data_IF_381747208581
#
_entry.id   IF_381747208581
#
_cell.length_a   1.000
_cell.length_b   1.000
_cell.length_c   1.000
_cell.angle_alpha   90.00
_cell.angle_beta   90.00
_cell.angle_gamma   90.00
#
_symmetry.space_group_name_H-M   'P 1'
#
loop_
_entity.id
_entity.type
_entity.pdbx_description
1 polymer ?
#
# COMPACT_ATOMS: atom_id res chain seq x y z
N UNK A 1 1.14 19.88 15.59
CA UNK A 1 0.54 19.44 14.34
C UNK A 1 -0.89 19.89 13.43
N UNK A 2 -1.50 20.79 14.51
CA UNK A 2 -2.70 21.49 13.97
C UNK A 2 -3.29 22.54 13.05
N UNK A 3 -2.16 23.02 12.83
CA UNK A 3 -1.89 24.14 12.08
C UNK A 3 -1.25 23.79 10.93
N UNK A 4 -0.66 22.96 10.13
CA UNK A 4 -0.61 22.88 9.27
C UNK A 4 -1.29 22.22 7.73
N UNK A 5 -2.45 21.70 7.87
CA UNK A 5 -3.43 21.86 7.70
C UNK A 5 -4.39 23.27 7.32
N UNK A 6 -4.03 23.69 8.28
CA UNK A 6 -5.12 24.92 8.52
C UNK A 6 -4.35 26.15 7.26
N UNK A 7 -3.12 25.82 7.49
CA UNK A 7 -2.41 26.87 6.10
C UNK A 7 -2.56 26.74 4.71
N UNK A 8 -2.69 25.02 4.16
CA UNK A 8 -2.60 24.69 3.01
C UNK A 8 -4.87 24.83 2.63
N UNK A 9 -5.48 24.51 4.15
CA UNK A 9 -6.96 24.94 3.86
C UNK A 9 -7.38 26.40 3.34
N UNK A 10 -6.31 27.39 4.21
CA UNK A 10 -6.20 28.80 3.97
C UNK A 10 -5.53 28.62 2.44
N UNK A 11 -4.25 28.33 2.08
CA UNK A 11 -4.22 28.87 0.52
C UNK A 11 -5.04 28.31 -0.59
N UNK A 12 -5.06 27.23 -0.22
CA UNK A 12 -5.92 26.42 -1.39
C UNK A 12 -7.33 26.09 -1.79
N UNK A 13 -8.15 26.50 -0.33
CA UNK A 13 -9.29 26.01 -0.50
C UNK A 13 -10.25 27.90 -0.19
N UNK A 14 -9.96 28.52 0.76
CA UNK A 14 -9.93 29.93 1.39
C UNK A 14 -10.14 30.93 -0.41
N UNK A 15 -9.92 30.50 -1.31
CA UNK A 15 -10.36 31.31 -2.66
C UNK A 15 -11.49 30.53 -3.44
N UNK A 16 -12.39 29.05 -2.85
CA UNK A 16 -12.95 28.45 -3.21
C UNK A 16 -14.16 28.37 -2.57
N UNK A 17 -14.00 29.33 -1.79
CA UNK A 17 -15.51 29.39 -0.56
C UNK A 17 -16.57 30.14 -1.24
N UNK A 18 -17.92 30.19 -1.56
CA UNK A 18 -18.52 31.04 -2.19
C UNK A 18 -18.83 32.09 -0.89
N UNK A 19 -18.44 33.03 -1.84
CA UNK A 19 -18.40 34.57 -1.08
C UNK A 19 -20.21 34.91 -0.21
N UNK A 20 -21.17 34.73 -1.25
CA UNK A 20 -22.49 34.57 -1.23
C UNK A 20 -23.04 33.91 0.60
N UNK A 21 -22.73 32.66 -0.21
CA UNK A 21 -23.23 31.67 0.74
C UNK A 21 -22.12 30.81 2.48
N UNK A 22 -20.88 31.65 2.61
CA UNK A 22 -19.98 31.02 3.13
C UNK A 22 -19.85 29.92 3.10
N UNK A 23 -19.89 29.20 2.40
CA UNK A 23 -20.04 27.81 2.15
C UNK A 23 -19.42 27.34 1.25
N UNK A 24 -18.13 26.20 1.07
CA UNK A 24 -17.53 25.43 0.65
C UNK A 24 -18.16 24.13 -0.32
N UNK A 25 -18.16 23.98 -1.06
CA UNK A 25 -18.68 22.87 -1.90
C UNK A 25 -18.20 21.74 -1.43
N UNK A 26 -19.06 20.78 -1.55
CA UNK A 26 -18.49 19.12 -1.12
C UNK A 26 -17.45 18.39 -2.03
N UNK A 27 -17.27 18.89 -3.57
CA UNK A 27 -16.77 18.13 -4.33
C UNK A 27 -15.62 19.04 -3.87
N UNK A 28 -15.47 20.48 -3.97
CA UNK A 28 -14.24 20.92 -3.74
C UNK A 28 -13.35 20.63 -2.83
N UNK A 29 -14.26 20.30 -1.43
CA UNK A 29 -13.28 19.79 -0.20
C UNK A 29 -13.18 18.89 -0.55
N UNK A 30 -13.67 17.61 -1.01
CA UNK A 30 -13.29 16.07 -1.28
C UNK A 30 -11.96 16.83 -2.27
N UNK A 31 -11.49 17.12 -3.62
CA UNK A 31 -10.70 17.27 -5.02
C UNK A 31 -9.43 17.59 -3.46
N UNK A 32 -9.77 18.73 -2.94
CA UNK A 32 -8.90 19.00 -1.99
C UNK A 32 -8.02 17.86 -0.89
N UNK A 33 -9.06 17.29 -0.44
CA UNK A 33 -8.38 16.05 0.29
C UNK A 33 -8.12 14.42 0.19
N UNK A 34 -8.56 14.22 -1.29
CA UNK A 34 -7.97 13.71 -1.91
C UNK A 34 -6.72 13.30 -2.92
N UNK A 35 -6.53 14.90 -3.66
CA UNK A 35 -5.11 14.98 -4.52
C UNK A 35 -4.10 15.96 -3.60
N UNK A 36 -2.47 15.10 -3.63
CA UNK A 36 -1.70 16.10 -3.89
C UNK A 36 -1.09 16.80 -2.43
N UNK A 37 -2.24 16.10 -1.05
CA UNK A 37 -1.75 16.13 0.21
C UNK A 37 -0.10 15.82 0.29
N UNK A 38 0.45 15.06 0.42
CA UNK A 38 1.53 14.47 0.56
C UNK A 38 2.65 15.34 -0.14
N UNK A 39 2.17 15.84 -1.30
CA UNK A 39 3.08 16.85 -2.04
C UNK A 39 3.40 18.01 -1.09
N UNK A 40 1.87 18.50 -0.91
CA UNK A 40 1.46 19.66 -0.06
C UNK A 40 2.33 19.65 1.52
N UNK A 41 2.30 18.72 1.78
CA UNK A 41 3.22 18.47 3.36
C UNK A 41 4.44 18.58 2.69
N UNK A 42 5.20 18.25 1.57
CA UNK A 42 6.08 18.13 1.70
C UNK A 42 6.74 19.76 1.63
N UNK A 43 6.10 20.23 0.73
CA UNK A 43 6.26 21.98 0.26
C UNK A 43 6.46 22.86 1.53
N UNK A 44 6.53 22.27 3.06
CA UNK A 44 6.36 23.03 4.16
C UNK A 44 7.49 22.79 5.24
N UNK A 45 8.62 23.48 5.87
CA UNK A 45 9.84 23.60 5.97
C UNK A 45 9.66 22.44 7.35
N UNK A 46 8.69 22.41 8.10
CA UNK A 46 8.82 21.25 8.70
C UNK A 46 8.65 19.88 8.58
N UNK A 47 8.25 19.43 7.37
CA UNK A 47 7.86 18.17 6.73
C UNK A 47 9.33 17.80 5.92
N UNK A 48 9.79 19.03 5.46
CA UNK A 48 11.29 18.87 4.92
C UNK A 48 12.48 18.45 6.02
N UNK A 49 12.46 19.19 6.93
CA UNK A 49 13.21 18.90 8.12
C UNK A 49 12.83 17.29 8.85
N UNK A 50 11.71 16.88 8.96
CA UNK A 50 11.43 15.72 9.20
C UNK A 50 12.23 14.52 8.38
N UNK A 51 11.94 15.16 6.71
CA UNK A 51 12.42 13.68 5.81
C UNK A 51 14.20 14.47 5.78
N UNK A 52 14.82 15.25 6.13
CA UNK A 52 15.61 15.06 6.04
C UNK A 52 16.62 14.40 7.10
N UNK A 53 15.89 15.08 8.54
CA UNK A 53 16.70 13.80 10.05
C UNK A 53 15.99 12.58 9.78
N UNK A 54 14.97 12.09 9.49
CA UNK A 54 14.70 10.54 9.10
C UNK A 54 15.86 10.02 8.04
N UNK A 55 16.28 10.47 6.82
CA UNK A 55 16.89 10.39 5.97
C UNK A 55 18.43 9.81 6.25
N UNK A 56 18.85 10.61 7.30
CA UNK A 56 19.84 10.68 8.37
C UNK A 56 20.93 9.53 8.81
N UNK A 57 22.10 9.08 8.38
CA UNK A 57 22.05 7.84 8.64
C UNK A 57 22.42 7.41 10.66
N UNK A 58 22.19 8.48 11.29
CA UNK A 58 21.74 8.29 12.20
C UNK A 58 20.76 8.22 12.84
N UNK A 59 19.71 8.14 12.08
CA UNK A 59 18.07 7.63 12.34
C UNK A 59 18.16 6.27 11.76
N UNK A 60 18.93 5.85 10.95
CA UNK A 60 18.85 4.87 10.50
C UNK A 60 17.82 3.05 11.25
N UNK A 61 18.12 3.42 12.57
CA UNK A 61 17.49 2.26 13.95
C UNK A 61 16.32 2.84 14.17
N UNK A 62 16.12 4.40 14.01
CA UNK A 62 14.64 4.74 14.47
C UNK A 62 13.83 4.38 12.82
N UNK A 63 14.06 4.21 11.92
CA UNK A 63 13.30 4.24 10.73
C UNK A 63 13.11 2.62 10.53
N UNK A 64 14.16 1.97 10.94
CA UNK A 64 13.95 0.27 11.03
C UNK A 64 12.85 0.20 12.09
N UNK A 65 12.73 0.54 12.93
CA UNK A 65 11.79 0.43 13.65
C UNK A 65 10.03 0.64 13.60
N UNK A 66 9.91 1.87 13.04
CA UNK A 66 8.82 2.59 12.24
C UNK A 66 8.76 1.86 11.45
N UNK A 67 9.57 0.90 10.47
CA UNK A 67 9.07 0.40 8.94
C UNK A 67 8.34 -1.35 9.59
N UNK A 68 9.26 -1.83 10.49
CA UNK A 68 8.55 -3.00 11.06
C UNK A 68 7.55 -2.87 11.61
N UNK A 69 7.19 -1.66 12.85
CA UNK A 69 6.38 -2.04 13.74
C UNK A 69 4.77 -1.30 13.35
N UNK A 70 5.02 -0.37 13.11
CA UNK A 70 4.40 1.21 13.10
C UNK A 70 3.62 1.78 11.08
N UNK A 71 4.36 0.87 10.29
CA UNK A 71 4.14 1.65 8.90
C UNK A 71 2.60 0.76 8.80
N UNK A 72 2.07 1.25 8.11
CA UNK A 72 0.41 0.74 7.51
C UNK A 72 -0.77 -0.04 9.18
N UNK A 73 0.18 0.47 10.09
CA UNK A 73 -0.73 0.31 11.82
C UNK A 73 -1.12 1.75 12.49
N UNK A 74 -2.04 1.80 12.51
CA UNK A 74 -2.73 3.20 13.21
C UNK A 74 -3.13 2.71 14.75
N UNK A 75 -3.00 1.59 14.77
CA UNK A 75 -2.83 1.35 16.58
C UNK A 75 -2.27 1.49 17.44
N UNK A 76 -2.18 0.90 18.77
CA UNK A 76 -1.01 1.27 19.77
C UNK A 76 -0.26 -0.26 19.86
N UNK A 77 1.16 0.48 19.71
CA UNK A 77 2.15 -0.49 20.27
C UNK A 77 3.00 -0.40 21.44
N UNK A 78 3.09 -1.20 22.20
CA UNK A 78 4.27 -1.90 23.23
C UNK A 78 5.51 -1.87 23.26
N UNK A 79 6.21 -1.09 23.44
CA UNK A 79 7.45 -0.87 23.55
C UNK A 79 8.16 -0.93 24.84
N UNK A 80 8.40 -2.32 24.96
CA UNK A 80 9.47 -2.36 26.65
C UNK A 80 10.39 -2.34 26.69
N UNK A 81 11.31 -2.83 25.67
CA UNK A 81 12.53 -2.47 25.13
C UNK A 81 13.11 -0.83 25.45
N UNK A 82 14.59 -0.70 26.06
CA UNK A 82 14.23 0.40 26.07
C UNK A 82 15.08 1.63 25.58
N UNK A 83 15.94 0.58 24.47
CA UNK A 83 16.46 1.13 23.08
C UNK A 83 15.75 1.84 22.22
N UNK A 84 14.70 0.42 21.63
CA UNK A 84 13.62 0.74 21.01
C UNK A 84 12.88 2.24 21.75
N UNK A 85 12.22 1.94 22.97
CA UNK A 85 11.23 3.33 23.39
C UNK A 85 12.46 4.66 23.28
N UNK A 86 14.04 4.85 23.31
CA UNK A 86 14.82 6.02 22.69
C UNK A 86 14.28 6.53 21.15
N UNK A 87 14.34 5.06 20.87
CA UNK A 87 14.16 5.30 18.88
C UNK A 87 12.85 5.85 18.65
N UNK A 88 11.71 4.86 19.59
CA UNK A 88 10.39 5.58 19.69
C UNK A 88 9.84 7.05 20.19
N UNK A 89 10.98 7.36 21.11
CA UNK A 89 10.85 8.82 21.50
C UNK A 89 11.33 10.01 20.15
N UNK A 90 12.36 9.62 19.48
CA UNK A 90 13.21 10.22 18.88
C UNK A 90 12.11 10.69 17.86
N UNK A 91 11.47 9.71 17.12
CA UNK A 91 10.74 9.60 15.68
C UNK A 91 9.35 10.28 16.47
N UNK A 92 8.81 10.38 18.19
CA UNK A 92 7.78 11.00 18.59
C UNK A 92 8.20 12.47 18.61
N UNK A 93 9.59 12.96 18.78
CA UNK A 93 10.27 14.46 18.74
C UNK A 93 10.28 14.66 17.15
N UNK A 94 10.18 13.65 16.53
CA UNK A 94 10.26 14.04 15.22
C UNK A 94 8.64 14.32 14.30
N UNK A 95 7.82 13.79 15.12
CA UNK A 95 6.29 14.43 14.91
C UNK A 95 5.68 12.84 14.17
N UNK A 96 6.30 11.99 14.04
CA UNK A 96 5.96 10.59 13.38
C UNK A 96 5.10 9.88 14.32
N UNK A 97 5.06 9.58 15.40
CA UNK A 97 4.46 8.99 16.70
C UNK A 97 4.10 9.77 17.52
N UNK A 98 3.04 9.06 18.41
CA UNK A 98 2.51 10.47 19.34
C UNK A 98 2.69 9.01 20.51
N UNK A 99 3.28 9.28 21.37
CA UNK A 99 3.29 8.52 22.90
C UNK A 99 2.49 8.75 23.53
N UNK A 100 1.29 8.04 24.51
CA UNK A 100 -0.22 7.78 24.77
C UNK A 100 0.12 7.68 26.03
N UNK A 101 0.52 6.88 26.76
CA UNK A 101 1.20 6.40 28.19
C UNK A 101 2.19 4.93 28.43
N UNK A 102 3.11 5.66 29.53
CA UNK A 102 4.32 4.40 29.65
C UNK A 102 4.86 4.30 28.84
N UNK A 103 4.94 3.15 27.91
CA UNK A 103 5.32 2.42 26.62
C UNK A 103 4.95 2.56 25.68
N UNK A 104 3.58 3.15 25.22
CA UNK A 104 2.93 2.67 24.33
C UNK A 104 2.60 4.02 23.23
N UNK A 105 2.88 3.40 22.29
CA UNK A 105 3.22 4.60 21.02
C UNK A 105 1.96 4.41 19.80
N UNK A 106 1.96 5.06 18.85
CA UNK A 106 1.57 4.85 17.78
C UNK A 106 1.52 6.18 16.67
N UNK A 107 1.26 6.03 15.16
CA UNK A 107 1.38 6.46 14.50
C UNK A 107 0.98 7.89 14.75
N UNK A 108 0.90 9.26 14.52
CA UNK A 108 0.65 10.52 14.75
C UNK A 108 -0.40 10.36 13.83
N UNK A 109 -0.78 9.62 12.77
CA UNK A 109 -2.25 9.65 12.09
C UNK A 109 -1.65 9.02 10.46
N UNK A 110 -2.80 8.88 9.42
CA UNK A 110 -2.85 8.39 8.41
C UNK A 110 -1.77 9.06 7.21
N UNK A 111 -2.45 10.39 7.37
CA UNK A 111 -1.28 11.54 6.92
C UNK A 111 0.29 11.07 6.73
N UNK A 112 0.55 11.07 8.29
CA UNK A 112 1.88 11.21 8.61
C UNK A 112 2.49 9.36 8.20
N UNK A 113 1.62 8.46 8.12
CA UNK A 113 1.68 7.11 7.70
C UNK A 113 2.35 7.02 6.11
N UNK A 114 1.21 7.53 5.37
CA UNK A 114 1.44 7.53 3.89
C UNK A 114 2.18 8.66 3.61
N UNK A 115 2.21 9.99 4.56
CA UNK A 115 3.52 10.58 3.77
C UNK A 115 5.36 9.69 4.03
N UNK A 116 5.24 8.84 4.98
CA UNK A 116 6.48 8.22 5.48
C UNK A 116 6.87 7.59 4.19
N UNK A 117 5.83 6.50 4.21
CA UNK A 117 5.82 5.40 2.93
C UNK A 117 6.71 6.07 1.56
N UNK A 118 5.56 7.37 1.17
CA UNK A 118 5.86 8.24 0.03
C UNK A 118 7.45 8.95 0.11
N UNK A 119 7.67 9.21 0.77
CA UNK A 119 9.06 10.37 0.89
C UNK A 119 10.54 9.57 1.65
N UNK A 120 9.96 8.84 2.82
CA UNK A 120 11.12 8.28 3.42
C UNK A 120 11.56 6.70 3.33
N UNK A 121 10.64 6.20 3.07
CA UNK A 121 10.93 3.73 3.28
C UNK A 121 11.59 4.32 1.42
N UNK A 122 10.86 4.75 0.32
CA UNK A 122 11.68 4.56 -0.98
C UNK A 122 13.31 5.04 -1.07
N UNK A 123 13.29 6.42 -0.01
CA UNK A 123 14.30 7.12 -0.46
C UNK A 123 15.60 6.43 0.53
N UNK A 124 14.66 5.57 1.70
CA UNK A 124 15.89 4.93 2.68
C UNK A 124 16.29 3.41 2.53
N UNK A 125 15.38 3.45 1.75
CA UNK A 125 15.79 1.40 1.03
C UNK A 125 15.32 1.71 -0.36
N UNK A 126 16.54 1.79 -1.29
CA UNK A 126 16.41 2.44 -2.46
C UNK A 126 16.59 0.83 -3.56
N UNK A 127 16.64 -0.34 -3.03
CA UNK A 127 16.64 -1.29 -3.80
C UNK A 127 15.68 -1.64 -4.80
N UNK A 128 15.62 -1.89 -5.93
CA UNK A 128 14.73 -2.03 -6.34
C UNK A 128 15.32 -2.46 -7.99
N UNK A 129 14.57 -3.18 -9.19
CA UNK A 129 15.10 -3.45 -10.33
C UNK A 129 15.35 -2.66 -11.07
N UNK A 130 16.75 -2.65 -11.40
CA UNK A 130 17.60 -1.58 -12.55
C UNK A 130 16.88 -1.61 -14.01
N UNK A 131 16.95 -2.49 -14.48
CA UNK A 131 15.85 -2.83 -15.58
C UNK A 131 14.60 -1.99 -16.36
N UNK A 132 14.91 -1.49 -17.80
CA UNK A 132 13.08 -1.18 -17.78
C UNK A 132 12.03 -1.76 -17.50
N UNK A 133 10.70 -1.43 -16.68
CA UNK A 133 9.84 -2.17 -16.73
C UNK A 133 9.15 -2.81 -18.05
N UNK A 134 9.02 -3.91 -17.42
CA UNK A 134 8.44 -4.68 -19.00
C UNK A 134 6.81 -3.92 -19.39
N UNK A 135 6.88 -3.94 -20.16
CA UNK A 135 5.61 -3.55 -21.70
C UNK A 135 4.62 -4.74 -22.18
N UNK A 136 3.39 -4.47 -22.13
CA UNK A 136 2.75 -5.63 -23.17
C UNK A 136 3.20 -5.26 -24.38
N UNK A 137 2.27 -5.74 -25.67
CA UNK A 137 2.48 -5.22 -26.67
C UNK A 137 1.28 -4.19 -26.83
N UNK A 138 2.18 -2.79 -27.19
CA UNK A 138 1.26 -1.55 -27.47
C UNK A 138 2.07 -0.40 -26.32
N UNK A 139 2.77 -1.09 -25.37
CA UNK A 139 3.81 -0.11 -24.62
C UNK A 139 3.39 -0.11 -23.52
N UNK A 140 2.09 -0.03 -22.47
CA UNK A 140 1.38 -0.20 -21.43
C UNK A 140 2.18 -0.89 -20.83
N UNK A 141 2.06 -0.55 -19.65
CA UNK A 141 3.19 -1.50 -18.22
C UNK A 141 2.42 -3.08 -18.25
N UNK A 142 3.24 -3.71 -18.41
CA UNK A 142 2.87 -5.32 -18.38
C UNK A 142 2.70 -5.35 -16.50
N UNK A 143 1.36 -5.44 -16.07
CA UNK A 143 1.73 -5.09 -14.16
C UNK A 143 1.63 -6.48 -13.59
N UNK A 144 1.16 -7.43 -14.38
CA UNK A 144 1.36 -8.92 -13.79
C UNK A 144 2.82 -9.37 -14.09
N UNK A 145 3.56 -8.39 -14.82
CA UNK A 145 5.85 -9.31 -14.82
C UNK A 145 5.86 -8.03 -13.72
N UNK A 146 5.45 -6.97 -13.84
CA UNK A 146 5.68 -5.82 -12.79
C UNK A 146 5.43 -5.85 -11.56
N UNK A 147 4.46 -7.06 -11.22
CA UNK A 147 4.20 -7.43 -9.94
C UNK A 147 5.41 -8.88 -9.27
N UNK A 148 5.65 -9.45 -10.36
CA UNK A 148 6.40 -10.54 -10.52
C UNK A 148 7.69 -9.99 -9.73
N UNK A 149 8.25 -9.27 -10.73
CA UNK A 149 10.02 -8.82 -10.59
C UNK A 149 9.86 -7.85 -9.18
N UNK A 150 8.99 -7.58 -9.04
CA UNK A 150 8.91 -5.98 -7.38
C UNK A 150 9.09 -7.50 -6.52
N UNK A 151 8.33 -8.47 -6.58
CA UNK A 151 8.52 -9.64 -4.84
C UNK A 151 9.94 -9.78 -4.83
N UNK A 152 10.82 -10.40 -6.15
CA UNK A 152 12.40 -10.64 -5.90
C UNK A 152 12.53 -9.29 -5.50
N UNK A 153 12.61 -8.04 -4.90
CA UNK A 153 13.36 -6.73 -3.75
C UNK A 153 12.53 -6.57 -3.10
N UNK A 154 11.44 -7.67 -2.41
CA UNK A 154 10.94 -7.42 -0.77
C UNK A 154 12.31 -7.90 0.08
N UNK A 155 12.04 -7.16 0.85
CA UNK A 155 12.63 -7.50 2.28
C UNK A 155 12.30 -8.71 2.74
N UNK A 156 13.08 -10.08 2.99
CA UNK A 156 13.05 -11.23 2.97
C UNK A 156 12.56 -11.44 4.93
N UNK A 157 12.97 -10.54 5.16
CA UNK A 157 13.93 -10.39 6.63
C UNK A 157 12.19 -10.02 7.12
N UNK A 158 12.14 -8.62 6.56
CA UNK A 158 10.68 -7.78 7.22
C UNK A 158 9.09 -8.54 6.91
N UNK A 159 9.34 -9.75 6.31
CA UNK A 159 8.18 -10.54 6.01
C UNK A 159 8.42 -11.58 6.84
N UNK A 160 9.17 -12.25 6.92
CA UNK A 160 9.65 -13.41 8.39
C UNK A 160 9.15 -12.77 9.61
N UNK A 161 9.73 -11.59 9.89
CA UNK A 161 9.35 -10.84 10.98
C UNK A 161 7.74 -10.40 11.06
N UNK A 162 7.16 -10.20 9.72
CA UNK A 162 5.89 -9.68 10.07
C UNK A 162 4.77 -10.51 10.84
N UNK A 163 5.25 -11.69 10.81
CA UNK A 163 4.02 -12.62 11.50
C UNK A 163 4.19 -12.18 13.12
N UNK A 164 5.25 -12.09 13.62
CA UNK A 164 5.26 -12.44 15.15
C UNK A 164 5.32 -10.59 16.02
N UNK A 165 4.56 -9.74 14.32
CA UNK A 165 4.93 -8.39 15.04
C UNK A 165 3.39 -7.91 14.37
N UNK A 166 2.60 -9.17 13.90
CA UNK A 166 1.44 -8.56 13.99
C UNK A 166 0.21 -9.20 14.56
N UNK A 167 -0.79 -8.02 14.96
CA UNK A 167 -1.94 -8.47 15.67
C UNK A 167 -3.10 -9.56 14.91
N UNK A 168 -2.90 -9.65 13.41
CA UNK A 168 -3.79 -9.84 13.02
C UNK A 168 -3.10 -11.29 12.97
N UNK A 169 -4.50 -12.49 12.87
CA UNK A 169 -4.80 -14.00 12.80
C UNK A 169 -5.73 -14.20 11.23
N UNK A 170 -5.25 -15.73 11.04
CA UNK A 170 -5.87 -16.31 10.06
C UNK A 170 -7.48 -16.53 10.58
N UNK A 171 -8.20 -16.34 11.62
CA UNK A 171 -8.65 -16.71 12.38
C UNK A 171 -9.17 -18.34 12.28
N UNK A 172 -10.86 -18.34 12.12
CA UNK A 172 -10.94 -19.52 12.25
C UNK A 172 -11.73 -20.10 10.80
N UNK A 173 -10.83 -19.34 9.76
CA UNK A 173 -11.21 -20.06 8.23
C UNK A 173 -10.36 -21.08 8.01
N UNK A 174 -9.22 -20.21 7.65
CA UNK A 174 -8.42 -20.58 7.14
C UNK A 174 -7.24 -21.11 8.01
N UNK A 175 -6.49 -21.87 7.61
CA UNK A 175 -5.46 -23.01 8.39
C UNK A 175 -3.90 -22.69 7.38
N UNK A 176 -3.18 -22.08 8.87
CA UNK A 176 -1.63 -21.96 8.27
C UNK A 176 -0.98 -22.84 8.99
N UNK A 177 -0.13 -23.76 8.63
CA UNK A 177 0.81 -24.66 9.09
C UNK A 177 -0.33 -25.55 10.29
N UNK A 178 -1.13 -25.78 9.42
CA UNK A 178 -1.93 -26.65 10.37
C UNK A 178 -3.27 -26.08 11.05
N UNK A 179 -2.74 -24.80 11.64
CA UNK A 179 -3.62 -24.25 12.61
C UNK A 179 -4.32 -23.21 12.41
N UNK A 180 -5.88 -23.06 13.00
CA UNK A 180 -6.73 -21.85 12.64
C UNK A 180 -5.51 -20.38 14.18
N UNK A 181 -6.35 -19.71 13.85
CA UNK A 181 -5.61 -18.03 14.56
C UNK A 181 -4.31 -18.25 14.65
N UNK A 182 -3.78 -19.00 13.47
CA UNK A 182 -2.08 -18.81 13.43
C UNK A 182 -2.35 -16.99 13.31
N UNK A 183 -0.39 -16.40 13.67
CA UNK A 183 -0.26 -15.20 13.27
C UNK A 183 0.20 -14.78 11.63
N UNK A 184 -0.26 -14.18 11.19
CA UNK A 184 -0.35 -13.97 9.93
C UNK A 184 0.57 -12.57 9.42
N UNK A 185 1.19 -12.31 8.29
CA UNK A 185 1.70 -11.08 7.83
C UNK A 185 0.41 -10.01 7.74
N UNK A 186 0.36 -8.45 8.05
CA UNK A 186 -0.81 -7.71 7.55
C UNK A 186 -0.40 -7.32 6.50
N UNK A 187 -1.81 -6.91 5.52
CA UNK A 187 -1.73 -6.42 4.67
C UNK A 187 -0.72 -5.29 4.37
N UNK A 188 -0.90 -4.29 5.09
CA UNK A 188 0.32 -3.65 4.95
C UNK A 188 1.98 -3.70 5.26
N UNK A 189 2.16 -4.64 5.42
CA UNK A 189 3.05 -4.94 5.04
C UNK A 189 3.93 -5.56 3.43
N UNK A 190 3.15 -6.04 2.79
CA UNK A 190 2.61 -6.30 1.45
C UNK A 190 2.69 -4.85 0.35
N UNK A 191 1.95 -4.27 1.11
CA UNK A 191 1.62 -2.99 0.41
C UNK A 191 2.43 -1.98 0.47
N UNK A 192 3.42 -1.77 1.70
CA UNK A 192 4.53 -1.25 1.70
C UNK A 192 5.68 -1.46 1.09
N UNK A 193 5.73 -2.77 0.75
CA UNK A 193 7.02 -3.21 0.21
C UNK A 193 6.60 -3.00 -1.76
N UNK A 194 5.50 -3.34 -1.85
CA UNK A 194 5.32 -3.08 -3.45
C UNK A 194 5.52 -1.79 -3.47
N UNK A 195 4.55 -0.91 -2.49
CA UNK A 195 5.09 0.46 -3.05
C UNK A 195 6.04 0.88 -3.07
N UNK A 196 7.11 0.85 -1.60
CA UNK A 196 8.21 1.05 -1.76
C UNK A 196 9.51 0.60 -3.32
N UNK A 197 9.11 -0.74 -3.59
CA UNK A 197 9.75 -1.06 -4.98
C UNK A 197 9.46 -0.60 -6.34
N UNK A 198 7.83 -0.43 -6.28
CA UNK A 198 7.04 -0.08 -7.66
C UNK A 198 7.94 1.77 -7.33
N UNK A 199 7.77 2.70 -6.66
CA UNK A 199 8.07 3.88 -6.67
C UNK A 199 9.98 4.24 -6.78
N UNK A 200 10.22 3.46 -6.04
CA UNK A 200 11.99 3.18 -6.88
C UNK A 200 12.60 2.58 -8.17
N UNK A 201 11.69 1.93 -8.59
CA UNK A 201 11.41 1.22 -9.90
C UNK A 201 10.93 2.73 -11.35
N UNK A 202 9.20 2.36 -11.17
CA UNK A 202 9.06 2.99 -11.73
C UNK A 202 8.69 4.66 -12.03
N UNK A 203 8.67 5.25 -10.78
CA UNK A 203 8.64 6.54 -10.75
C UNK A 203 10.10 7.31 -11.09
N UNK A 204 11.40 6.43 -10.43
CA UNK A 204 12.52 7.17 -10.83
C UNK A 204 13.12 6.84 -12.48
N UNK A 205 12.45 5.57 -12.84
CA UNK A 205 12.74 5.58 -14.21
C UNK A 205 11.89 5.97 -15.17
N UNK A 206 10.48 6.09 -14.97
CA UNK A 206 9.94 6.52 -15.64
C UNK A 206 8.92 7.38 -15.83
N UNK A 207 9.34 8.22 -14.66
CA UNK A 207 8.31 8.77 -14.18
C UNK A 207 6.99 9.07 -13.54
N UNK A 208 6.66 7.65 -13.80
CA UNK A 208 4.77 7.16 -13.04
C UNK A 208 4.71 7.52 -11.82
N UNK A 209 3.65 8.58 -11.49
CA UNK A 209 3.06 8.61 -9.60
C UNK A 209 2.66 7.43 -9.08
N UNK A 210 3.27 6.72 -7.99
CA UNK A 210 2.61 5.93 -7.54
C UNK A 210 2.24 6.23 -5.95
N UNK A 211 0.76 5.78 -5.50
CA UNK A 211 -0.11 6.73 -4.90
C UNK A 211 -0.21 5.60 -3.82
N UNK A 212 -0.37 5.54 -2.34
CA UNK A 212 -0.76 4.37 -1.55
C UNK A 212 -2.11 5.01 -1.20
N UNK A 213 -3.14 4.19 -0.81
CA UNK A 213 -4.56 4.60 0.08
C UNK A 213 -4.71 6.02 -0.70
N UNK A 214 -5.39 5.83 -1.79
CA UNK A 214 -5.70 6.75 -2.60
C UNK A 214 -7.85 6.57 -2.03
N UNK A 215 -7.51 8.20 -1.42
CA UNK A 215 -9.00 8.29 -1.05
C UNK A 215 -10.15 8.55 -2.35
N UNK A 216 -11.15 8.01 -1.90
CA UNK A 216 -12.10 7.84 -3.29
C UNK A 216 -13.01 9.07 -3.25
N UNK A 217 -13.57 9.29 -3.87
CA UNK A 217 -15.39 10.10 -4.25
C UNK A 217 -16.24 9.40 -3.53
N UNK A 218 -16.97 9.37 -2.51
CA UNK A 218 -18.27 8.31 -2.47
C UNK A 218 -18.64 9.03 -1.22
N UNK A 219 -19.95 9.27 -1.65
CA UNK A 219 -20.83 9.64 0.08
C UNK A 219 -20.97 8.77 0.82
N UNK A 220 -20.46 9.16 2.16
CA UNK A 220 -20.83 8.39 3.58
C UNK A 220 -19.84 7.19 3.70
N UNK A 221 -18.83 6.51 3.03
CA UNK A 221 -18.48 5.66 3.18
C UNK A 221 -16.81 5.79 2.72
N UNK A 222 -15.51 6.14 3.70
CA UNK A 222 -14.48 6.05 3.11
C UNK A 222 -13.92 4.85 2.61
N UNK A 223 -13.92 5.08 1.04
CA UNK A 223 -12.76 4.11 0.62
C UNK A 223 -11.50 4.51 0.00
N UNK A 224 -10.65 3.49 0.12
CA UNK A 224 -9.45 4.01 -0.17
C UNK A 224 -8.75 2.85 -1.25
N UNK A 225 -7.96 3.05 -2.35
CA UNK A 225 -7.79 1.92 -2.92
C UNK A 225 -5.98 1.84 -2.36
N UNK A 226 -5.66 0.51 -2.40
CA UNK A 226 -4.19 0.32 -1.74
C UNK A 226 -3.38 1.09 -2.78
N UNK A 227 -3.43 0.89 -3.89
CA UNK A 227 -2.07 1.28 -4.82
C UNK A 227 -2.88 1.94 -5.91
N UNK A 228 -2.45 3.46 -6.62
CA UNK A 228 -2.65 3.36 -7.66
C UNK A 228 -1.15 4.41 -8.70
N UNK A 229 -1.53 3.97 -9.84
CA UNK A 229 -0.14 3.91 -10.70
C UNK A 229 -0.81 4.79 -11.79
N UNK A 230 -0.18 5.71 -12.00
CA UNK A 230 -0.60 7.10 -12.90
C UNK A 230 -0.18 7.67 -13.64
N UNK A 231 0.35 8.16 -15.10
CA UNK A 231 0.90 8.94 -15.87
C UNK A 231 0.09 9.64 -16.92
N UNK A 232 0.69 10.78 -16.88
CA UNK A 232 -0.36 11.61 -17.86
C UNK A 232 0.14 10.88 -19.20
N UNK A 233 -1.31 10.52 -19.69
CA UNK A 233 -1.53 10.07 -21.29
C UNK A 233 -1.65 8.63 -21.30
N UNK A 234 -1.08 8.13 -20.59
CA UNK A 234 -0.96 6.38 -20.00
C UNK A 234 -2.02 5.58 -19.01
N UNK A 235 -2.54 4.52 -19.23
CA UNK A 235 -3.77 3.80 -18.81
C UNK A 235 -3.42 4.59 -16.84
N UNK A 236 -4.01 4.34 -16.13
CA UNK A 236 -4.27 4.78 -15.22
C UNK A 236 -4.53 3.23 -14.48
N UNK A 237 -3.68 2.19 -13.56
CA UNK A 237 -3.42 1.63 -13.03
C UNK A 237 -3.85 1.42 -11.13
N UNK A 238 -5.11 0.49 -11.05
CA UNK A 238 -5.73 -0.02 -9.44
C UNK A 238 -5.37 -0.83 -9.05
N UNK A 239 -4.71 -1.48 -8.15
CA UNK A 239 -4.52 -2.58 -7.27
C UNK A 239 -4.85 -2.85 -6.19
N UNK A 240 -5.82 -3.53 -5.35
CA UNK A 240 -6.28 -3.68 -4.34
C UNK A 240 -5.32 -4.75 -3.59
N UNK A 241 -4.71 -5.25 -2.71
CA UNK A 241 -4.02 -5.66 -2.21
C UNK A 241 -5.26 -6.62 -0.52
N UNK A 242 -5.11 -7.95 -0.72
CA UNK A 242 -5.10 -8.63 0.35
C UNK A 242 -4.16 -9.31 1.09
N UNK A 243 -4.35 -9.79 2.41
CA UNK A 243 -3.32 -10.79 2.94
C UNK A 243 -4.03 -11.41 3.86
N UNK A 244 -4.14 -12.85 3.16
CA UNK A 244 -4.66 -14.09 4.22
C UNK A 244 -6.71 -13.63 4.30
N UNK A 245 -7.09 -14.24 3.81
CA UNK A 245 -8.51 -13.75 3.81
C UNK A 245 -9.58 -15.07 3.36
N UNK A 246 -10.58 -15.03 3.49
CA UNK A 246 -11.34 -16.10 3.16
C UNK A 246 -11.93 -16.30 2.25
N UNK A 247 -12.60 -17.28 1.29
CA UNK A 247 -13.21 -16.70 0.22
C UNK A 247 -14.24 -15.56 0.14
N UNK A 248 -14.96 -15.31 1.05
CA UNK A 248 -15.92 -14.33 1.14
C UNK A 248 -15.04 -12.72 1.25
N UNK A 249 -13.71 -12.83 1.82
CA UNK A 249 -13.31 -12.01 1.83
C UNK A 249 -12.59 -11.72 0.60
N UNK A 250 -11.98 -12.43 -0.35
CA UNK A 250 -11.76 -11.99 -1.72
C UNK A 250 -12.95 -11.66 -2.41
N UNK A 251 -13.90 -12.51 -3.24
CA UNK A 251 -15.15 -11.90 -3.37
C UNK A 251 -15.60 -10.38 -3.00
N UNK A 252 -15.63 -9.51 -1.65
CA UNK A 252 -15.45 -8.52 -1.04
C UNK A 252 -14.20 -7.50 -2.02
N UNK A 253 -13.27 -8.20 -2.11
CA UNK A 253 -12.48 -7.31 -2.90
C UNK A 253 -12.62 -6.74 -4.18
N UNK A 254 -13.27 -8.79 -4.62
CA UNK A 254 -13.06 -8.38 -6.01
C UNK A 254 -14.42 -7.51 -6.51
N UNK A 255 -14.99 -6.97 -5.66
CA UNK A 255 -16.27 -6.10 -5.75
C UNK A 255 -16.17 -4.64 -5.42
N UNK A 256 -15.21 -4.44 -4.83
CA UNK A 256 -14.37 -3.32 -4.05
C UNK A 256 -13.64 -2.70 -5.57
N UNK A 257 -13.21 -3.40 -6.38
CA UNK A 257 -12.19 -3.00 -7.14
C UNK A 257 -12.92 -2.81 -8.48
N UNK A 258 -14.03 -3.58 -8.94
CA UNK A 258 -14.61 -3.27 -9.39
C UNK A 258 -15.51 -1.80 -9.51
N UNK A 259 -16.11 -0.92 -8.19
CA UNK A 259 -15.79 0.39 -7.45
C UNK A 259 -15.12 0.98 -8.22
N UNK A 260 -13.85 0.65 -7.55
CA UNK A 260 -12.96 1.23 -7.88
C UNK A 260 -12.44 2.00 -9.30
N UNK A 261 -12.04 0.57 -9.98
CA UNK A 261 -12.18 0.71 -11.56
C UNK A 261 -12.77 2.05 -12.21
N UNK A 262 -14.53 2.07 -11.84
CA UNK A 262 -15.24 3.10 -12.50
C UNK A 262 -14.85 4.53 -11.84
N UNK A 263 -14.50 4.57 -10.46
CA UNK A 263 -14.42 5.81 -9.62
C UNK A 263 -13.25 6.28 -10.25
N UNK A 264 -11.95 6.10 -10.62
CA UNK A 264 -11.09 5.99 -11.22
C UNK A 264 -10.41 6.26 -12.49
N UNK A 265 -11.48 6.26 -13.31
CA UNK A 265 -11.50 5.51 -14.63
C UNK A 265 -10.17 4.74 -15.01
N UNK A 266 -10.04 3.72 -14.37
CA UNK A 266 -9.26 2.91 -14.43
C UNK A 266 -9.18 1.66 -15.79
N UNK A 267 -8.04 1.87 -16.61
CA UNK A 267 -8.20 0.90 -17.59
C UNK A 267 -7.91 -0.70 -17.08
N UNK A 268 -6.95 -0.56 -16.12
CA UNK A 268 -6.47 -2.06 -15.49
C UNK A 268 -6.57 -1.82 -13.97
N UNK A 269 -7.24 -3.02 -13.43
CA UNK A 269 -7.52 -3.20 -12.03
C UNK A 269 -7.22 -4.51 -11.40
N UNK A 270 -6.76 -4.88 -10.60
CA UNK A 270 -5.72 -5.91 -10.23
C UNK A 270 -6.23 -5.94 -8.72
N UNK A 271 -6.78 -7.19 -8.36
CA UNK A 271 -6.80 -7.94 -6.97
C UNK A 271 -5.68 -9.07 -6.73
N UNK A 272 -5.08 -8.60 -5.84
CA UNK A 272 -3.73 -9.22 -5.69
C UNK A 272 -3.79 -9.90 -4.04
N UNK A 273 -3.94 -11.15 -3.93
CA UNK A 273 -4.22 -11.48 -2.61
C UNK A 273 -2.46 -12.51 -2.22
N UNK A 274 -2.16 -12.03 -1.04
CA UNK A 274 -1.02 -12.78 -0.41
C UNK A 274 -1.25 -13.84 0.20
N UNK A 275 -0.84 -14.92 0.88
CA UNK A 275 -1.69 -15.89 1.72
C UNK A 275 -0.46 -17.04 1.66
N UNK A 276 -0.56 -17.41 2.78
CA UNK A 276 0.42 -18.74 3.76
C UNK A 276 -0.53 -19.68 3.73
N UNK A 277 -1.67 -19.38 3.46
CA UNK A 277 -3.35 -20.94 3.60
C UNK A 277 -2.32 -22.16 2.91
N UNK A 278 -2.74 -23.23 3.89
CA UNK A 278 -2.16 -24.49 3.77
C UNK A 278 -2.91 -25.18 2.81
N UNK A 279 -2.19 -25.43 1.16
CA UNK A 279 -2.39 -25.98 -0.03
C UNK A 279 -3.39 -25.25 -0.83
N UNK A 280 -3.00 -23.60 -0.24
CA UNK A 280 -3.90 -22.78 -1.40
C UNK A 280 -4.21 -22.94 -2.89
N UNK A 281 -2.57 -23.27 -3.44
CA UNK A 281 -2.07 -23.37 -4.72
C UNK A 281 -2.51 -24.60 -5.14
N UNK A 282 -2.95 -25.69 -4.94
CA UNK A 282 -4.36 -26.41 -5.04
C UNK A 282 -5.34 -26.61 -5.96
N UNK A 283 -6.41 -25.82 -4.91
CA UNK A 283 -7.53 -24.86 -5.01
C UNK A 283 -7.60 -23.17 -4.53
N UNK A 284 -7.39 -22.51 -5.43
CA UNK A 284 -7.40 -21.30 -5.36
C UNK A 284 -8.78 -20.66 -5.78
N UNK A 285 -8.92 -19.68 -5.34
CA UNK A 285 -10.73 -19.11 -5.44
C UNK A 285 -10.05 -18.43 -6.95
N UNK A 286 -11.35 -18.41 -7.52
CA UNK A 286 -11.40 -17.55 -8.86
C UNK A 286 -12.46 -16.84 -8.79
N UNK A 287 -12.42 -15.84 -9.53
CA UNK A 287 -13.52 -14.78 -10.17
C UNK A 287 -14.42 -15.42 -10.93
N UNK A 288 -15.22 -15.13 -11.51
CA UNK A 288 -16.55 -15.12 -12.42
C UNK A 288 -15.92 -15.35 -13.62
N UNK A 289 -16.29 -15.53 -14.95
CA UNK A 289 -16.62 -14.96 -15.97
C UNK A 289 -16.98 -13.17 -16.02
N UNK A 290 -18.09 -13.24 -15.70
CA UNK A 290 -18.69 -12.00 -15.66
C UNK A 290 -17.92 -10.94 -14.75
N UNK A 291 -17.19 -10.94 -13.58
CA UNK A 291 -16.41 -10.02 -13.11
C UNK A 291 -15.34 -10.32 -13.84
N UNK A 292 -14.57 -11.07 -14.39
CA UNK A 292 -13.45 -10.85 -15.50
C UNK A 292 -13.95 -10.14 -16.72
N UNK A 293 -14.62 -10.46 -17.18
CA UNK A 293 -15.50 -9.33 -18.13
C UNK A 293 -15.43 -8.17 -17.99
N UNK A 294 -15.94 -7.97 -16.62
CA UNK A 294 -16.00 -6.26 -15.86
C UNK A 294 -14.45 -5.17 -15.99
N UNK A 295 -13.54 -6.50 -16.25
CA UNK A 295 -12.31 -6.15 -16.68
C UNK A 295 -11.35 -5.57 -14.98
N UNK A 296 -12.06 -6.73 -13.65
CA UNK A 296 -11.00 -7.00 -12.87
C UNK A 296 -10.21 -8.18 -13.04
N UNK A 297 -9.16 -8.29 -12.69
CA UNK A 297 -7.73 -8.88 -12.40
C UNK A 297 -7.28 -9.46 -11.25
N UNK A 298 -7.10 -11.19 -11.18
CA UNK A 298 -7.02 -11.75 -10.11
C UNK A 298 -5.18 -12.52 -9.97
N UNK A 299 -4.82 -11.80 -9.31
CA UNK A 299 -3.40 -12.55 -8.99
C UNK A 299 -3.27 -13.55 -7.32
N UNK A 300 -3.27 -14.50 -7.31
CA UNK A 300 -3.15 -15.26 -5.89
C UNK A 300 -1.17 -14.79 -5.66
N UNK A 301 -0.58 -14.56 -4.50
CA UNK A 301 1.12 -14.86 -4.45
C UNK A 301 0.95 -16.05 -3.07
N UNK A 302 0.83 -17.30 -2.91
CA UNK A 302 1.25 -18.04 -1.89
C UNK A 302 2.59 -18.61 -1.56
N UNK A 303 2.95 -17.68 -0.38
CA UNK A 303 4.36 -18.12 -0.15
C UNK A 303 4.56 -18.49 1.18
N UNK A 304 5.82 -19.18 1.46
CA UNK A 304 6.05 -20.10 3.17
C UNK A 304 6.50 -18.97 3.83
N UNK A 305 6.65 -19.25 5.18
CA UNK A 305 6.35 -18.31 6.35
C UNK A 305 7.95 -17.49 5.92
N UNK A 306 9.35 -17.78 5.41
CA UNK A 306 10.56 -17.18 4.84
C UNK A 306 10.01 -16.87 3.65
N UNK A 307 8.99 -16.61 2.89
CA UNK A 307 9.37 -15.88 1.46
C UNK A 307 10.45 -16.25 0.76
N UNK A 308 10.74 -17.79 0.46
CA UNK A 308 11.68 -18.18 0.09
C UNK A 308 10.97 -19.10 -1.25
N UNK A 309 10.09 -19.07 -1.23
CA UNK A 309 8.82 -20.05 -2.17
C UNK A 309 7.54 -19.32 -1.94
N UNK A 310 7.94 -18.54 -3.11
CA UNK A 310 6.82 -17.90 -3.80
C UNK A 310 6.00 -18.61 -5.04
N UNK A 311 4.40 -18.75 -5.26
CA UNK A 311 3.88 -19.86 -5.82
C UNK A 311 2.86 -18.75 -6.85
N UNK A 312 2.38 -18.54 -8.11
CA UNK A 312 1.50 -17.78 -8.53
C UNK A 312 0.43 -18.11 -8.94
N UNK A 313 -0.47 -17.87 -9.16
CA UNK A 313 -2.05 -18.02 -9.62
C UNK A 313 -2.66 -16.72 -10.43
N UNK A 314 -2.21 -17.13 -11.22
CA UNK A 314 -3.45 -15.44 -11.84
C UNK A 314 -4.05 -16.03 -12.59
N UNK A 315 -5.16 -15.23 -13.09
CA UNK A 315 -6.51 -14.99 -14.46
C UNK A 315 -6.70 -13.25 -14.80
N UNK A 316 -6.70 -13.45 -16.21
CA UNK A 316 -6.75 -11.84 -16.42
C UNK A 316 -7.19 -11.39 -17.92
N UNK A 317 -7.72 -10.49 -18.24
CA UNK A 317 -7.61 -10.11 -20.13
C UNK A 317 -6.03 -10.12 -20.86
N UNK A 318 -6.09 -10.06 -21.87
CA UNK A 318 -4.91 -9.90 -22.32
C UNK A 318 -5.45 -8.06 -22.91
N UNK A 319 -4.40 -7.70 -24.37
CA UNK A 319 -5.08 -6.57 -24.61
C UNK A 319 -5.29 -6.84 -25.73
N UNK A 320 -5.85 -7.78 -26.08
CA UNK A 320 -7.05 -8.52 -27.35
C UNK A 320 -8.31 -8.85 -26.51
N UNK A 321 -8.51 -8.84 -25.18
CA UNK A 321 -9.60 -9.30 -24.52
C UNK A 321 -9.86 -10.55 -24.46
N UNK A 322 -8.55 -11.38 -25.03
CA UNK A 322 -8.68 -12.76 -24.52
C UNK A 322 -8.48 -13.30 -23.24
N UNK A 323 -9.15 -14.21 -22.19
CA UNK A 323 -8.88 -14.59 -21.00
C UNK A 323 -7.46 -15.70 -21.24
N UNK A 324 -6.43 -14.79 -19.86
CA UNK A 324 -5.26 -15.60 -19.77
C UNK A 324 -5.40 -16.57 -18.43
N UNK A 325 -4.83 -17.30 -17.81
CA UNK A 325 -4.71 -18.19 -16.74
C UNK A 325 -3.08 -18.91 -16.70
N UNK A 326 -2.70 -18.43 -15.13
CA UNK A 326 -1.40 -19.28 -15.26
C UNK A 326 -2.32 -20.25 -13.75
N UNK A 327 -1.45 -21.31 -13.80
CA UNK A 327 -2.15 -21.91 -12.22
C UNK A 327 -0.47 -22.23 -11.73
N UNK A 328 -0.71 -22.16 -10.22
CA UNK A 328 0.54 -22.12 -9.52
C UNK A 328 2.28 -22.46 -9.68
N UNK A 329 2.42 -21.40 -10.80
CA UNK A 329 3.32 -21.08 -11.75
C UNK A 329 5.00 -20.32 -9.71
N UNK A 330 5.45 -21.47 -9.92
CA UNK A 330 6.98 -21.13 -8.91
C UNK A 330 7.61 -19.82 -9.75
N UNK A 331 7.50 -19.03 -8.67
CA UNK A 331 8.42 -17.53 -8.80
C UNK A 331 9.90 -17.96 -8.23
N UNK A 332 11.09 -17.28 -9.12
CA UNK A 332 12.39 -17.37 -8.61
C UNK A 332 12.28 -15.44 -7.97
N UNK A 333 12.21 -15.88 -6.62
CA UNK A 333 11.87 -14.48 -5.63
C UNK A 333 13.66 -14.88 -4.60
#
# INVERSE_FOLDING_TARGET
>A
MICLCGRSIHEDLRSKVNGSTKCLDYDTWQDFSTDNQNKRMLSYHTFRRMVDSLLNESATDAVNLLRTDFIGYLGDISITDMEQQRLADFLTAEGVLIRLDGSNYRMASAFIDSFVRRYIIPLKYPHAPSESPPKKRGGSLDILEIMKIALRFFDKDLILQAEDRSYKSSGRTVKVMGDYNASVPRESVYDTELMRVLTNWLNKTKKYEIIGQWRLREHEDHKYIDIVIKKAGKPTVVIELLAIGSQTSIKDHISKTLTYKRLLPAEEAWVVHFTCEDDYFKHPYWQTDAELDQGVNLVHFWHDKSFNTVRMSARWKDSSGNTQRIDNELLTI
#
